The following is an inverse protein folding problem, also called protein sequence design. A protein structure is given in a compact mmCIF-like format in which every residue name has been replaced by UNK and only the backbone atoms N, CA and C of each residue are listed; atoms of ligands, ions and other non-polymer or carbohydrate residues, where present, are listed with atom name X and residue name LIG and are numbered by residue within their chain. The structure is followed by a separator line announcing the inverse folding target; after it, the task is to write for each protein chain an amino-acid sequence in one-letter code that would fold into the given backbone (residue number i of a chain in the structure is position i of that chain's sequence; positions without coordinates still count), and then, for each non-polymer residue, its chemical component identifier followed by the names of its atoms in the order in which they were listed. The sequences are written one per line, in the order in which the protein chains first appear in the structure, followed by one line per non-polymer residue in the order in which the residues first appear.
data_IF_180819980929
#
_entry.id   IF_180819980929
#
_cell.length_a   1.000
_cell.length_b   1.000
_cell.length_c   1.000
_cell.angle_alpha   90.00
_cell.angle_beta   90.00
_cell.angle_gamma   90.00
#
_symmetry.space_group_name_H-M   'P 1'
#
loop_
_entity.id
_entity.type
_entity.pdbx_description
1 polymer ?
#
# COMPACT_ATOMS: atom_id res chain seq x y z
N UNK A 1 7.65 -26.46 -53.66
CA UNK A 1 7.24 -27.14 -52.35
C UNK A 1 8.35 -25.72 -51.30
N UNK A 2 7.25 -25.03 -50.93
CA UNK A 2 7.76 -24.15 -50.20
C UNK A 2 7.85 -24.74 -48.55
N UNK A 3 8.97 -24.51 -47.86
CA UNK A 3 9.26 -25.47 -46.50
C UNK A 3 9.16 -24.49 -45.85
N UNK A 4 8.15 -24.60 -45.09
CA UNK A 4 7.66 -24.21 -43.82
C UNK A 4 8.48 -23.75 -43.05
N UNK A 5 9.15 -22.33 -42.79
CA UNK A 5 10.52 -21.30 -42.41
C UNK A 5 10.26 -22.04 -40.68
N UNK A 6 9.25 -22.13 -40.24
CA UNK A 6 8.85 -22.74 -38.83
C UNK A 6 9.64 -23.63 -38.57
N UNK A 7 9.27 -25.02 -39.24
CA UNK A 7 9.47 -26.35 -39.80
C UNK A 7 11.17 -26.22 -39.32
N UNK A 8 12.03 -25.81 -40.28
CA UNK A 8 13.17 -26.03 -40.25
C UNK A 8 13.71 -25.44 -38.78
N UNK A 9 13.30 -24.19 -38.23
CA UNK A 9 13.65 -23.97 -36.71
C UNK A 9 12.82 -25.10 -35.93
N UNK A 10 12.34 -25.74 -35.76
CA UNK A 10 11.69 -26.38 -35.42
C UNK A 10 13.05 -27.83 -34.99
N UNK A 11 13.34 -28.23 -36.20
CA UNK A 11 14.35 -29.13 -36.49
C UNK A 11 15.85 -29.18 -35.85
N UNK A 12 15.75 -27.44 -36.32
CA UNK A 12 17.26 -27.36 -35.64
C UNK A 12 17.26 -27.32 -34.07
N UNK A 13 15.94 -26.89 -33.91
CA UNK A 13 15.94 -26.53 -32.17
C UNK A 13 15.70 -28.18 -31.81
N UNK A 14 15.44 -29.06 -32.28
CA UNK A 14 15.35 -30.87 -31.74
C UNK A 14 17.03 -31.05 -32.25
N UNK A 15 17.41 -31.26 -32.89
CA UNK A 15 18.44 -31.54 -33.00
C UNK A 15 19.62 -30.52 -31.82
N UNK A 16 19.67 -30.04 -31.81
CA UNK A 16 20.54 -29.07 -30.72
C UNK A 16 20.18 -29.73 -29.38
N UNK A 17 19.30 -29.89 -28.63
CA UNK A 17 18.62 -30.31 -27.93
C UNK A 17 18.30 -32.02 -27.59
N UNK A 18 18.48 -32.65 -28.49
CA UNK A 18 18.51 -34.10 -28.26
C UNK A 18 16.90 -34.41 -27.62
N UNK A 19 16.04 -33.25 -28.29
CA UNK A 19 14.59 -33.97 -28.07
C UNK A 19 13.42 -34.06 -28.93
N UNK A 20 12.89 -34.52 -28.69
CA UNK A 20 11.14 -34.73 -29.57
C UNK A 20 10.87 -33.39 -30.18
N UNK A 21 10.47 -33.12 -31.43
CA UNK A 21 9.48 -32.37 -31.93
C UNK A 21 8.05 -31.58 -31.09
N UNK A 22 7.54 -32.47 -29.95
CA UNK A 22 6.39 -32.62 -29.98
C UNK A 22 6.94 -32.12 -27.98
N UNK A 23 7.77 -32.87 -27.44
CA UNK A 23 8.76 -32.21 -25.95
C UNK A 23 9.06 -30.94 -26.58
N UNK A 24 10.28 -30.40 -27.39
CA UNK A 24 10.08 -28.72 -27.91
C UNK A 24 9.10 -27.94 -27.80
N UNK A 25 8.09 -28.56 -28.68
CA UNK A 25 6.55 -27.65 -28.82
C UNK A 25 6.01 -27.41 -27.22
N UNK A 26 5.93 -28.07 -26.40
CA UNK A 26 5.80 -28.39 -24.86
C UNK A 26 6.11 -27.03 -23.64
N UNK A 27 7.56 -27.37 -24.12
CA UNK A 27 8.33 -26.53 -23.81
C UNK A 27 8.49 -25.00 -24.15
N UNK A 28 8.42 -24.70 -25.25
CA UNK A 28 8.40 -23.68 -26.02
C UNK A 28 6.84 -23.06 -25.33
N UNK A 29 5.63 -23.64 -25.20
CA UNK A 29 4.40 -22.89 -24.93
C UNK A 29 4.48 -22.74 -23.19
N UNK A 30 5.56 -23.52 -22.67
CA UNK A 30 5.94 -22.97 -20.89
C UNK A 30 6.22 -21.69 -21.04
N UNK A 31 6.96 -20.98 -21.44
CA UNK A 31 7.87 -20.11 -21.94
C UNK A 31 7.64 -18.88 -22.87
N UNK A 32 6.68 -19.03 -23.47
CA UNK A 32 5.94 -18.20 -24.77
C UNK A 32 5.21 -17.16 -24.00
N UNK A 33 4.99 -16.33 -24.41
CA UNK A 33 4.30 -15.28 -23.90
C UNK A 33 2.84 -15.62 -24.47
N UNK A 34 2.13 -15.49 -23.45
CA UNK A 34 0.66 -15.64 -23.89
C UNK A 34 -0.02 -14.05 -23.40
N UNK A 35 -0.76 -13.60 -24.36
CA UNK A 35 -1.39 -12.08 -24.55
C UNK A 35 -2.35 -12.11 -23.28
N UNK A 36 -2.08 -11.54 -22.35
CA UNK A 36 -3.48 -11.42 -20.88
C UNK A 36 -4.79 -11.11 -21.99
N UNK A 37 -5.88 -11.87 -21.16
CA UNK A 37 -7.05 -11.51 -21.51
C UNK A 37 -7.35 -10.35 -21.79
N UNK A 38 -7.50 -9.99 -22.93
CA UNK A 38 -8.84 -8.30 -23.32
C UNK A 38 -9.73 -7.75 -21.65
N UNK A 39 -8.89 -6.76 -21.36
CA UNK A 39 -10.17 -6.31 -20.48
C UNK A 39 -11.07 -5.82 -21.16
N UNK A 40 -11.96 -5.37 -20.10
CA UNK A 40 -12.84 -4.38 -20.33
C UNK A 40 -12.19 -3.23 -20.63
N UNK A 41 -12.92 -1.79 -21.84
CA UNK A 41 -12.55 -0.65 -22.01
C UNK A 41 -12.95 -0.13 -20.60
N UNK A 42 -13.64 -0.28 -19.09
CA UNK A 42 -14.17 0.29 -18.24
C UNK A 42 -13.77 -0.51 -17.09
N UNK A 43 -12.69 -1.06 -17.22
CA UNK A 43 -12.03 -2.05 -16.07
C UNK A 43 -11.05 -1.16 -15.08
N UNK A 44 -11.86 -1.17 -14.14
CA UNK A 44 -11.42 -0.36 -13.31
C UNK A 44 -11.99 1.42 -13.03
N UNK A 45 -13.20 1.16 -14.21
CA UNK A 45 -13.96 2.64 -13.73
C UNK A 45 -14.90 3.00 -13.09
N UNK A 46 -15.22 3.67 -11.83
CA UNK A 46 -16.34 3.45 -11.11
C UNK A 46 -17.21 4.61 -11.59
N UNK A 47 -18.52 5.02 -11.54
CA UNK A 47 -19.57 5.95 -11.50
C UNK A 47 -19.75 6.28 -9.79
N UNK A 48 -19.05 5.87 -8.63
CA UNK A 48 -18.94 5.90 -7.21
C UNK A 48 -17.66 6.92 -7.07
N UNK A 49 -18.01 8.40 -6.96
CA UNK A 49 -16.79 9.22 -6.75
C UNK A 49 -16.01 8.76 -5.21
N UNK A 50 -15.04 9.32 -5.31
CA UNK A 50 -14.39 8.93 -4.07
C UNK A 50 -14.64 9.67 -2.90
N UNK A 51 -15.20 10.77 -3.15
CA UNK A 51 -16.12 10.97 -2.01
C UNK A 51 -17.01 11.15 -1.26
N UNK A 52 -17.70 10.03 -1.81
CA UNK A 52 -19.29 9.49 -1.79
C UNK A 52 -18.57 7.88 -1.01
N UNK A 53 -17.74 7.45 -1.43
CA UNK A 53 -17.11 6.28 -0.99
C UNK A 53 -16.33 6.64 0.19
N UNK A 54 -15.63 8.20 0.67
CA UNK A 54 -14.66 8.45 2.07
C UNK A 54 -16.43 8.44 2.85
N UNK A 55 -17.85 9.07 2.62
CA UNK A 55 -18.28 9.08 3.36
C UNK A 55 -19.10 7.87 3.77
N UNK A 56 -19.14 6.69 3.06
CA UNK A 56 -19.46 5.93 2.91
C UNK A 56 -18.57 4.76 3.96
N UNK A 57 -17.15 4.94 4.17
CA UNK A 57 -16.24 4.46 4.89
C UNK A 57 -16.31 5.27 6.02
N UNK A 58 -16.08 6.26 6.10
CA UNK A 58 -16.20 6.70 7.44
C UNK A 58 -17.77 6.39 8.18
N UNK A 59 -18.80 6.48 7.93
CA UNK A 59 -19.85 6.05 8.45
C UNK A 59 -20.11 4.40 8.57
N UNK A 60 -19.09 3.35 8.31
CA UNK A 60 -18.88 1.91 8.22
C UNK A 60 -18.08 1.90 9.02
N UNK A 61 -17.10 2.75 8.75
CA UNK A 61 -15.30 2.66 10.34
C UNK A 61 -16.19 3.29 11.64
N UNK A 62 -17.00 3.82 11.64
CA UNK A 62 -18.10 4.88 13.15
C UNK A 62 -18.35 3.86 13.76
N UNK A 63 -19.38 2.80 13.19
CA UNK A 63 -20.17 2.16 13.52
C UNK A 63 -19.68 1.03 14.09
N UNK A 64 -18.31 0.65 13.96
CA UNK A 64 -17.50 -0.36 14.44
C UNK A 64 -17.67 -0.11 16.21
N UNK A 65 -17.90 -1.29 16.76
CA UNK A 65 -17.57 -1.38 18.32
C UNK A 65 -16.11 -1.98 18.30
N UNK A 66 -15.82 -1.14 19.74
CA UNK A 66 -14.07 -1.44 20.16
C UNK A 66 -14.08 -3.41 20.18
N UNK A 67 -15.02 -4.01 20.34
CA UNK A 67 -15.00 -5.56 20.20
C UNK A 67 -14.92 -5.93 19.03
N UNK A 68 -14.38 -5.09 17.85
CA UNK A 68 -14.86 -5.61 16.41
C UNK A 68 -15.61 -6.08 15.77
N UNK A 69 -16.71 -6.15 16.28
CA UNK A 69 -18.04 -6.44 15.64
C UNK A 69 -18.67 -5.29 14.51
N UNK A 70 -19.19 -5.82 13.56
CA UNK A 70 -20.03 -4.67 12.60
C UNK A 70 -20.66 -4.60 12.65
N UNK A 71 -21.81 -3.40 13.08
CA UNK A 71 -23.00 -2.97 13.53
C UNK A 71 -23.85 -2.72 12.32
N UNK A 72 -23.40 -2.32 11.57
CA UNK A 72 -23.93 -1.28 10.28
C UNK A 72 -23.21 -2.48 8.74
N UNK A 73 -24.37 -2.57 8.36
CA UNK A 73 -24.07 -3.51 6.94
C UNK A 73 -23.95 -2.59 5.89
N UNK A 74 -23.36 -2.83 4.94
CA UNK A 74 -22.73 -1.69 3.67
C UNK A 74 -24.17 -1.54 3.36
N UNK A 75 -25.19 -2.18 2.72
CA UNK A 75 -26.52 -1.85 2.31
C UNK A 75 -27.00 -1.29 2.97
N UNK A 76 -26.88 -0.71 4.61
CA UNK A 76 -27.86 -0.47 5.51
C UNK A 76 -27.26 1.08 5.76
N UNK A 77 -25.77 1.06 5.26
CA UNK A 77 -25.03 2.52 5.38
C UNK A 77 -25.23 3.10 4.36
N UNK A 78 -25.52 2.44 2.98
CA UNK A 78 -25.54 3.00 1.47
C UNK A 78 -27.30 3.95 1.57
N UNK A 79 -28.15 2.86 2.36
CA UNK A 79 -29.51 3.22 2.38
C UNK A 79 -29.58 4.60 2.67
N UNK A 80 -28.88 4.57 4.39
CA UNK A 80 -29.00 5.70 5.33
C UNK A 80 -28.53 6.89 4.97
N UNK A 81 -27.78 6.59 3.95
CA UNK A 81 -26.89 8.09 3.09
C UNK A 81 -27.72 8.48 2.18
N UNK A 82 -28.39 7.51 1.34
CA UNK A 82 -29.29 8.21 0.11
C UNK A 82 -30.42 8.86 1.03
N UNK A 83 -30.87 8.27 2.10
CA UNK A 83 -32.19 9.12 2.73
C UNK A 83 -31.84 10.17 3.29
N UNK A 84 -30.67 10.49 3.65
CA UNK A 84 -30.37 11.63 4.32
C UNK A 84 -29.60 12.82 3.32
N UNK A 85 -29.59 12.34 1.68
CA UNK A 85 -29.11 12.97 0.71
C UNK A 85 -27.74 13.65 0.29
N UNK A 86 -27.05 12.77 1.17
CA UNK A 86 -25.42 12.94 1.94
C UNK A 86 -24.61 12.18 0.53
N UNK A 87 -25.26 11.28 -0.26
CA UNK A 87 -24.57 10.39 -1.34
C UNK A 87 -25.77 10.47 -2.52
N UNK A 88 -25.03 10.82 -3.45
CA UNK A 88 -25.82 10.06 -5.05
C UNK A 88 -25.64 8.64 -4.91
N UNK A 89 -24.51 7.97 -5.10
CA UNK A 89 -24.37 6.79 -5.48
C UNK A 89 -24.88 6.36 -6.61
N UNK A 90 -24.91 6.20 -7.52
CA UNK A 90 -25.28 6.58 -8.49
C UNK A 90 -24.87 7.28 -10.00
N UNK A 91 -25.45 6.77 -11.37
CA UNK A 91 -25.05 7.36 -12.68
C UNK A 91 -25.72 7.88 -13.49
N UNK A 92 -25.72 8.48 -14.32
CA UNK A 92 -26.61 9.11 -15.34
C UNK A 92 -26.24 7.93 -16.91
N UNK A 93 -27.33 7.08 -17.16
CA UNK A 93 -27.22 6.26 -18.66
C UNK A 93 -27.51 7.78 -19.69
N UNK A 94 -26.23 7.63 -20.32
CA UNK A 94 -25.89 8.83 -21.55
C UNK A 94 -26.63 8.79 -22.84
N UNK A 95 -27.15 7.92 -22.87
CA UNK A 95 -28.13 6.96 -24.03
C UNK A 95 -29.84 7.76 -24.03
N UNK A 96 -29.81 6.95 -22.60
CA UNK A 96 -31.45 7.38 -22.19
C UNK A 96 -31.76 8.60 -21.53
N UNK A 97 -30.51 8.80 -20.52
CA UNK A 97 -30.69 10.31 -19.78
C UNK A 97 -31.77 9.93 -18.28
N UNK A 98 -31.50 8.72 -17.96
CA UNK A 98 -32.25 8.04 -16.64
C UNK A 98 -31.18 7.59 -15.90
N UNK A 99 -31.59 8.06 -14.60
CA UNK A 99 -30.48 8.28 -13.71
C UNK A 99 -30.89 6.75 -12.79
N UNK A 100 -29.86 6.04 -12.31
CA UNK A 100 -30.29 4.54 -11.76
C UNK A 100 -29.14 4.80 -10.57
N UNK A 101 -29.96 4.04 -9.62
CA UNK A 101 -28.62 4.05 -8.14
C UNK A 101 -27.63 2.89 -8.31
N UNK A 102 -26.26 3.14 -7.90
CA UNK A 102 -25.64 1.85 -7.92
C UNK A 102 -25.91 0.99 -7.02
N UNK A 103 -25.52 -0.87 -7.31
CA UNK A 103 -26.07 -1.45 -6.61
C UNK A 103 -24.73 -1.58 -5.13
N UNK A 104 -25.10 -2.48 -4.68
CA UNK A 104 -24.20 -2.38 -3.40
C UNK A 104 -23.04 -3.12 -3.67
N UNK A 105 -23.15 -4.12 -4.36
CA UNK A 105 -21.82 -4.85 -5.23
C UNK A 105 -20.80 -3.92 -5.77
N UNK A 106 -21.52 -3.11 -6.51
CA UNK A 106 -20.89 -2.06 -7.07
C UNK A 106 -19.87 -1.00 -6.26
N UNK A 107 -20.48 -0.76 -5.62
CA UNK A 107 -20.55 0.50 -4.41
C UNK A 107 -19.05 -0.32 -3.63
N UNK A 108 -19.37 -2.13 -2.89
CA UNK A 108 -18.69 -2.52 -2.64
C UNK A 108 -17.09 -2.93 -3.00
N UNK A 109 -17.25 -2.92 -5.02
CA UNK A 109 -16.30 -3.22 -5.61
C UNK A 109 -15.11 -1.22 -5.70
N UNK A 110 -16.32 -0.70 -5.83
CA UNK A 110 -15.44 0.69 -6.03
C UNK A 110 -14.80 1.23 -4.17
N UNK A 111 -15.33 0.40 -3.70
CA UNK A 111 -14.73 0.88 -1.99
C UNK A 111 -13.14 0.41 -2.14
N UNK A 112 -13.15 -1.51 -2.43
CA UNK A 112 -11.98 -1.68 -2.71
C UNK A 112 -10.98 -1.29 -3.15
N UNK A 113 -11.35 -0.79 -4.65
CA UNK A 113 -10.59 -0.10 -5.50
C UNK A 113 -10.11 1.32 -5.18
N UNK A 114 -10.82 1.84 -4.22
CA UNK A 114 -10.07 3.58 -3.44
C UNK A 114 -9.64 3.37 -2.33
N UNK A 115 -9.79 1.94 -1.65
CA UNK A 115 -8.70 1.10 -0.61
C UNK A 115 -9.51 1.91 0.34
N UNK A 116 -10.89 1.67 0.62
CA UNK A 116 -11.49 2.64 1.27
C UNK A 116 -12.95 1.66 2.27
N UNK A 117 -12.20 0.25 1.99
CA UNK A 117 -13.22 -1.04 2.53
C UNK A 117 -12.95 -1.25 3.28
N UNK A 118 -13.48 -1.17 4.81
CA UNK A 118 -13.59 -1.44 5.86
C UNK A 118 -12.40 -2.72 6.39
N UNK A 119 -12.33 -4.07 5.45
CA UNK A 119 -11.29 -4.86 6.16
C UNK A 119 -9.98 -4.62 4.80
N UNK A 120 -10.04 -3.49 4.68
CA UNK A 120 -8.66 -2.99 3.95
C UNK A 120 -7.90 -2.33 4.89
N UNK A 121 -9.01 -1.25 5.26
CA UNK A 121 -8.60 -0.20 6.40
C UNK A 121 -8.50 -0.76 8.02
N UNK A 122 -8.85 -1.62 8.24
CA UNK A 122 -8.70 -2.37 9.65
C UNK A 122 -7.81 -3.84 9.25
N UNK A 123 -7.05 -4.00 8.15
CA UNK A 123 -5.93 -5.06 7.81
C UNK A 123 -4.54 -4.87 8.83
N UNK A 124 -4.72 -5.80 9.51
CA UNK A 124 -3.49 -5.42 10.36
C UNK A 124 -2.07 -5.43 9.42
N UNK A 125 -1.03 -4.49 10.09
CA UNK A 125 0.37 -4.32 9.19
C UNK A 125 0.72 -5.45 9.06
N UNK A 126 0.99 -5.70 7.26
CA UNK A 126 1.56 -6.78 6.46
C UNK A 126 2.37 -7.37 7.68
N UNK A 127 2.53 -8.89 8.48
CA UNK A 127 3.52 -8.92 9.05
C UNK A 127 4.27 -10.11 8.39
N UNK A 128 4.58 -10.09 6.98
CA UNK A 128 5.70 -10.57 5.96
C UNK A 128 6.49 -9.82 5.57
N UNK A 129 8.16 -10.29 5.85
CA UNK A 129 9.37 -9.61 5.51
C UNK A 129 9.18 -9.60 3.70
N UNK A 130 9.57 -8.00 3.70
CA UNK A 130 8.92 -8.08 1.73
C UNK A 130 10.36 -8.61 1.55
N UNK A 131 10.51 -9.08 -0.07
CA UNK A 131 11.98 -10.02 -0.38
C UNK A 131 12.34 -8.85 -1.14
N UNK A 132 13.50 -8.31 -1.38
CA UNK A 132 14.06 -7.98 -1.85
C UNK A 132 15.04 -8.80 -2.86
N UNK A 133 14.89 -7.85 -4.06
CA UNK A 133 15.07 -9.37 -5.49
C UNK A 133 16.92 -9.23 -5.47
N UNK A 134 17.70 -8.29 -5.52
CA UNK A 134 18.61 -8.51 -4.74
C UNK A 134 19.48 -6.80 -3.98
N UNK A 135 20.68 -7.42 -3.02
CA UNK A 135 20.97 -6.61 -2.23
C UNK A 135 21.23 -5.33 -2.93
N UNK A 136 20.74 -3.96 -1.98
CA UNK A 136 20.76 -2.60 -2.06
C UNK A 136 19.07 -2.58 -2.88
N UNK A 137 18.39 -3.49 -3.38
CA UNK A 137 17.32 -3.24 -3.60
C UNK A 137 16.01 -2.05 -2.82
N UNK A 138 15.97 -2.07 -1.81
CA UNK A 138 15.36 -1.37 -1.03
C UNK A 138 16.30 -1.05 0.26
N UNK A 139 16.18 0.20 0.70
CA UNK A 139 16.60 1.13 1.49
C UNK A 139 15.71 1.50 2.47
N UNK A 140 15.96 1.27 4.11
CA UNK A 140 15.14 1.38 4.55
C UNK A 140 16.07 2.67 5.70
N UNK A 141 15.39 3.60 5.68
CA UNK A 141 15.77 4.75 6.47
C UNK A 141 15.00 4.68 7.62
N UNK A 142 15.90 4.84 8.83
CA UNK A 142 15.96 4.71 10.47
C UNK A 142 16.76 6.22 10.79
N UNK A 143 15.69 7.20 11.25
CA UNK A 143 17.00 8.40 11.91
C UNK A 143 16.00 8.78 13.05
N UNK A 144 17.10 8.12 14.17
CA UNK A 144 16.88 8.58 15.47
C UNK A 144 17.22 10.16 15.82
N UNK A 145 16.77 10.89 16.52
CA UNK A 145 17.18 11.75 17.51
C UNK A 145 17.91 11.42 18.42
N UNK A 146 19.20 11.58 18.20
CA UNK A 146 19.69 11.42 20.08
C UNK A 146 19.46 12.89 20.61
N UNK A 147 19.43 12.54 21.58
CA UNK A 147 19.53 14.12 22.88
C UNK A 147 20.77 13.78 23.24
N UNK A 148 21.65 14.64 22.89
CA UNK A 148 22.80 15.20 23.49
C UNK A 148 22.92 16.48 24.22
N UNK A 149 23.70 15.87 25.36
CA UNK A 149 23.96 17.57 26.75
C UNK A 149 25.05 17.58 26.56
N UNK A 150 25.29 18.90 26.03
CA UNK A 150 26.65 19.82 26.03
C UNK A 150 26.96 20.20 27.18
N UNK A 151 28.02 19.64 28.07
CA UNK A 151 27.77 20.49 29.52
C UNK A 151 29.52 21.71 29.49
N UNK A 152 29.37 22.48 29.97
CA UNK A 152 30.44 23.60 30.10
C UNK A 152 31.13 23.04 30.92
N UNK A 153 32.51 23.28 30.94
CA UNK A 153 33.97 22.97 30.93
C UNK A 153 33.82 23.65 32.65
N UNK A 154 33.98 22.65 34.06
CA UNK A 154 34.16 23.33 35.30
C UNK A 154 35.41 23.80 35.12
N UNK A 155 36.24 23.25 34.66
CA UNK A 155 37.61 23.65 34.79
C UNK A 155 37.90 24.94 33.23
N UNK A 156 37.67 26.04 33.72
CA UNK A 156 37.93 27.60 32.83
C UNK A 156 38.90 27.54 32.19
N UNK A 157 38.77 27.91 30.69
CA UNK A 157 39.54 27.97 29.79
C UNK A 157 39.06 27.60 28.55
N UNK A 158 38.75 28.35 27.68
CA UNK A 158 38.15 28.25 26.08
C UNK A 158 39.71 27.89 25.44
N UNK A 159 39.33 26.34 25.60
CA UNK A 159 40.63 25.90 24.65
C UNK A 159 39.51 25.45 23.18
N UNK A 160 40.63 25.73 22.40
CA UNK A 160 40.06 25.48 21.05
C UNK A 160 39.63 24.31 20.45
N UNK A 161 39.64 23.33 21.18
CA UNK A 161 39.28 21.92 21.60
C UNK A 161 38.20 21.16 22.14
N UNK A 162 38.00 21.64 22.94
CA UNK A 162 36.87 21.06 23.88
C UNK A 162 35.66 20.94 23.10
N UNK A 163 35.59 19.39 22.91
CA UNK A 163 34.04 18.96 22.46
C UNK A 163 32.93 19.45 23.05
N UNK A 164 32.86 19.63 24.44
CA UNK A 164 31.57 19.83 25.12
C UNK A 164 30.78 18.43 25.22
N UNK A 165 30.89 17.83 25.15
CA UNK A 165 30.04 16.41 25.01
C UNK A 165 30.98 15.98 26.33
N UNK A 166 30.15 15.93 27.47
CA UNK A 166 31.09 14.78 28.35
C UNK A 166 29.81 13.76 29.12
N UNK A 167 30.60 12.84 29.77
CA UNK A 167 29.85 11.78 30.57
C UNK A 167 29.42 12.63 31.59
N UNK A 168 28.07 12.17 32.51
CA UNK A 168 28.13 12.63 33.63
C UNK A 168 27.79 11.24 34.34
N UNK A 169 28.25 11.11 35.86
CA UNK A 169 28.08 10.41 36.41
C UNK A 169 26.52 9.56 36.68
N UNK A 170 26.03 8.40 36.91
CA UNK A 170 24.55 8.47 37.32
C UNK A 170 24.49 9.12 38.77
N UNK A 171 25.53 8.92 39.94
CA UNK A 171 25.43 9.37 41.12
C UNK A 171 24.98 10.87 40.91
N UNK A 172 25.41 11.84 39.46
CA UNK A 172 25.36 13.18 39.80
C UNK A 172 23.68 13.15 38.79
N UNK A 173 23.21 12.50 38.42
CA UNK A 173 21.83 12.44 37.69
C UNK A 173 21.02 12.97 39.27
N UNK A 174 20.64 13.71 39.21
CA UNK A 174 19.13 13.86 40.42
C UNK A 174 18.29 14.10 39.87
N UNK A 175 17.17 12.64 40.67
CA UNK A 175 15.89 13.34 39.25
C UNK A 175 14.61 14.19 39.97
N UNK A 176 15.02 15.10 40.68
CA UNK A 176 14.42 16.42 41.12
C UNK A 176 15.21 17.28 41.26
N UNK A 177 16.17 17.99 40.09
CA UNK A 177 17.02 18.79 39.80
C UNK A 177 16.67 19.25 38.26
N UNK A 178 15.97 21.01 38.23
CA UNK A 178 16.38 21.63 37.12
C UNK A 178 17.64 22.80 37.05
N UNK A 179 17.84 23.53 36.00
CA UNK A 179 18.73 24.62 35.79
C UNK A 179 20.22 24.29 35.76
N UNK A 180 21.21 24.27 34.54
CA UNK A 180 22.42 24.31 34.93
C UNK A 180 22.65 25.99 34.61
N UNK A 181 23.03 26.02 35.83
CA UNK A 181 23.30 27.71 35.65
C UNK A 181 24.80 27.81 35.41
N UNK A 182 25.06 29.00 34.69
CA UNK A 182 25.71 29.83 34.98
C UNK A 182 25.66 31.12 33.98
N UNK A 183 24.81 32.19 34.84
CA UNK A 183 25.07 33.41 34.01
C UNK A 183 26.67 33.57 35.07
N UNK A 184 27.34 35.01 34.49
CA UNK A 184 28.53 35.35 34.81
C UNK A 184 28.99 34.90 34.07
#
# INVERSE_FOLDING_TARGET
MIVDSKDAVYQTGCQALGISKATLLRKIKQVSYKPPRKQRVDCGTSALTREEALQISGVMMASHRKNGKRLYSLEQAVNDLRVNNLINAGYIDNETGEWFPLSVDAISRALYQYRLHPNQLRAPAPCVQLKTEHPNHVWQLDASLCVLYYLKNPAEGHTTRDSGLRMMSEAEFNKNKPKSGAGD
#
